data_IF_838808997091
#
_entry.id   IF_838808997091
#
_cell.length_a   1.000
_cell.length_b   1.000
_cell.length_c   1.000
_cell.angle_alpha   90.00
_cell.angle_beta   90.00
_cell.angle_gamma   90.00
#
_symmetry.space_group_name_H-M   'P 1'
#
loop_
_entity.id
_entity.type
_entity.pdbx_description
1 polymer ?
#
# COMPACT_ATOMS: atom_id res chain seq x y z
N UNK A 1 -35.60 2.29 57.59
CA UNK A 1 -35.58 1.79 56.33
C UNK A 1 -34.63 1.88 55.63
N UNK A 2 -33.91 0.89 55.52
CA UNK A 2 -32.47 1.19 54.48
C UNK A 2 -31.94 -0.43 53.67
N UNK A 3 -31.87 -0.35 52.98
CA UNK A 3 -32.51 -1.28 51.64
C UNK A 3 -31.01 -1.83 51.47
N UNK A 4 -30.84 -3.42 51.40
CA UNK A 4 -30.36 -4.19 50.57
C UNK A 4 -29.00 -4.91 50.54
N UNK A 5 -27.98 -5.64 51.11
CA UNK A 5 -27.41 -6.41 50.98
C UNK A 5 -27.70 -7.02 49.28
N UNK A 6 -26.63 -6.87 48.56
CA UNK A 6 -26.48 -7.67 47.23
C UNK A 6 -24.95 -7.25 46.52
N UNK A 7 -24.19 -7.65 46.38
CA UNK A 7 -23.66 -9.34 45.97
C UNK A 7 -22.34 -9.54 45.18
N UNK A 8 -21.29 -10.30 45.30
CA UNK A 8 -20.21 -10.19 45.08
C UNK A 8 -19.99 -10.30 43.24
N UNK A 9 -19.42 -9.62 43.06
CA UNK A 9 -19.77 -9.82 41.36
C UNK A 9 -18.24 -10.19 41.02
N UNK A 10 -17.82 -11.08 41.31
CA UNK A 10 -16.45 -12.02 40.91
C UNK A 10 -16.19 -11.23 39.18
N UNK A 11 -14.75 -10.77 39.60
CA UNK A 11 -14.15 -10.48 38.41
C UNK A 11 -13.70 -11.71 37.27
N UNK A 12 -14.69 -11.72 36.00
CA UNK A 12 -14.12 -12.49 35.41
C UNK A 12 -13.48 -11.39 34.35
N UNK A 13 -12.33 -11.55 34.33
CA UNK A 13 -11.25 -10.76 33.41
C UNK A 13 -11.14 -12.14 32.39
N UNK A 14 -12.06 -12.36 31.06
CA UNK A 14 -11.92 -13.72 30.50
C UNK A 14 -10.89 -13.12 29.58
N UNK A 15 -9.89 -14.09 29.59
CA UNK A 15 -8.90 -14.26 28.97
C UNK A 15 -9.17 -14.11 27.28
N UNK A 16 -9.21 -13.41 26.73
CA UNK A 16 -9.27 -13.53 25.26
C UNK A 16 -7.98 -13.29 24.74
N UNK A 17 -7.74 -14.70 24.33
CA UNK A 17 -6.39 -14.81 23.40
C UNK A 17 -6.31 -13.72 22.74
N UNK A 18 -5.66 -13.02 23.12
CA UNK A 18 -5.21 -11.14 22.43
C UNK A 18 -3.34 -11.91 22.13
N UNK A 19 -3.96 -13.04 20.70
CA UNK A 19 -2.46 -13.68 19.95
C UNK A 19 -3.32 -14.64 18.69
N UNK A 20 -3.66 -13.90 17.33
CA UNK A 20 -3.49 -14.95 16.48
C UNK A 20 -1.55 -14.98 16.98
N UNK A 21 -1.19 -16.06 17.23
CA UNK A 21 0.42 -16.69 16.99
C UNK A 21 0.36 -17.58 15.57
N UNK A 22 0.51 -16.88 14.62
CA UNK A 22 0.80 -17.47 13.26
C UNK A 22 1.61 -18.88 13.99
N UNK A 23 0.53 -20.04 13.12
CA UNK A 23 1.01 -21.28 13.64
C UNK A 23 2.29 -21.59 12.58
N UNK A 24 3.46 -21.68 13.43
CA UNK A 24 4.56 -22.39 12.53
C UNK A 24 3.96 -23.33 11.66
N UNK A 25 3.99 -24.14 10.19
CA UNK A 25 3.80 -25.07 9.92
C UNK A 25 3.73 -26.45 10.87
N UNK A 26 2.67 -27.00 11.09
CA UNK A 26 2.48 -28.22 12.30
C UNK A 26 2.97 -29.11 11.41
N UNK A 27 4.19 -30.09 11.96
CA UNK A 27 5.11 -31.33 11.25
C UNK A 27 6.30 -31.23 10.85
N UNK A 28 7.05 -32.17 10.48
CA UNK A 28 8.15 -32.32 9.63
C UNK A 28 8.31 -31.27 8.46
N UNK A 29 7.40 -30.24 8.16
CA UNK A 29 7.34 -29.43 7.13
C UNK A 29 8.51 -27.95 6.81
N UNK A 30 9.10 -28.06 6.18
CA UNK A 30 10.29 -27.19 5.73
C UNK A 30 10.04 -26.44 4.11
N UNK A 31 10.03 -24.99 5.19
CA UNK A 31 9.94 -24.00 3.85
C UNK A 31 10.57 -23.72 3.17
N UNK A 32 10.12 -24.18 1.31
CA UNK A 32 11.59 -24.30 0.20
C UNK A 32 11.40 -22.36 -0.60
N UNK A 33 10.51 -21.99 -0.54
CA UNK A 33 10.86 -20.70 -1.30
C UNK A 33 9.49 -19.91 -0.72
N UNK A 34 10.02 -18.47 -1.03
CA UNK A 34 8.90 -17.06 -0.36
C UNK A 34 8.42 -16.36 -1.78
N UNK A 35 7.64 -16.00 -2.37
CA UNK A 35 7.34 -14.77 -3.50
C UNK A 35 6.93 -13.75 -2.39
N UNK A 36 7.61 -12.29 -2.23
CA UNK A 36 6.60 -11.16 -1.74
C UNK A 36 6.34 -10.56 -2.50
N UNK A 37 4.78 -10.30 -3.30
CA UNK A 37 4.33 -9.11 -3.87
C UNK A 37 4.21 -7.76 -3.03
N UNK A 38 5.23 -7.00 -2.81
CA UNK A 38 5.01 -5.91 -2.18
C UNK A 38 4.77 -4.39 -2.56
N UNK A 39 3.54 -3.58 -1.34
CA UNK A 39 3.60 -2.54 -2.25
C UNK A 39 4.65 -1.64 -1.54
N UNK A 40 4.82 -0.34 -2.55
CA UNK A 40 6.25 0.63 -1.27
C UNK A 40 5.43 1.25 -0.72
N UNK A 41 5.94 1.75 0.87
CA UNK A 41 6.28 2.08 1.90
C UNK A 41 5.67 3.81 1.55
N UNK A 42 5.62 4.16 3.06
CA UNK A 42 5.21 5.58 2.96
C UNK A 42 5.89 6.62 2.10
N UNK A 43 4.84 7.35 1.54
CA UNK A 43 5.21 8.69 0.38
C UNK A 43 4.14 9.63 0.61
N UNK A 44 4.57 10.87 0.27
CA UNK A 44 3.88 12.18 -0.11
C UNK A 44 2.92 11.98 -1.22
N UNK A 45 1.73 12.41 -0.57
CA UNK A 45 0.50 12.73 -1.40
C UNK A 45 0.46 12.91 -3.05
N UNK A 46 0.39 12.29 -4.17
CA UNK A 46 -0.28 12.67 -5.23
C UNK A 46 -0.45 14.16 -5.55
N UNK A 47 -1.18 14.45 -4.47
CA UNK A 47 -2.31 15.78 -4.32
C UNK A 47 -1.03 17.32 -4.84
N UNK A 48 -0.21 17.26 -5.70
CA UNK A 48 0.31 18.68 -6.28
C UNK A 48 -0.03 18.66 -7.38
N UNK A 49 0.76 20.02 -7.66
CA UNK A 49 0.64 20.59 -9.08
C UNK A 49 -0.52 21.06 -9.70
N UNK A 50 -1.77 21.42 -9.44
CA UNK A 50 -3.32 21.61 -10.33
C UNK A 50 -3.71 19.96 -9.61
N UNK A 51 -3.92 19.06 -8.93
CA UNK A 51 -4.31 17.83 -8.73
C UNK A 51 -6.13 18.36 -7.85
N UNK A 52 -6.76 18.08 -8.56
CA UNK A 52 -8.17 17.34 -7.64
C UNK A 52 -8.63 18.00 -6.04
N UNK A 53 -7.27 16.70 -5.48
CA UNK A 53 -7.36 16.98 -4.25
C UNK A 53 -6.48 18.14 -3.24
N UNK A 54 -5.58 18.69 -4.45
CA UNK A 54 -5.27 20.40 -4.22
C UNK A 54 -6.77 21.02 -4.13
N UNK A 55 -7.02 20.76 -4.94
CA UNK A 55 -7.87 22.29 -5.55
C UNK A 55 -9.72 21.80 -4.78
N UNK A 56 -9.28 21.02 -3.37
CA UNK A 56 -10.63 20.64 -2.97
C UNK A 56 -11.12 20.81 -1.88
N UNK A 57 -9.90 21.82 -1.34
CA UNK A 57 -9.83 22.78 -0.17
C UNK A 57 -9.52 23.89 -0.70
N UNK A 58 -9.77 25.30 0.13
CA UNK A 58 -9.30 26.22 0.07
C UNK A 58 -7.80 26.84 1.66
N UNK A 59 -8.15 25.43 2.01
CA UNK A 59 -7.21 25.30 3.24
C UNK A 59 -5.63 24.78 2.40
N UNK A 60 -4.64 25.69 3.17
CA UNK A 60 -3.43 25.06 2.51
C UNK A 60 -2.79 23.43 3.31
N UNK A 61 -2.61 22.57 2.30
CA UNK A 61 -2.44 21.43 2.23
C UNK A 61 -0.74 21.49 3.21
N UNK A 62 -0.65 20.52 4.40
CA UNK A 62 0.93 20.42 5.15
C UNK A 62 1.91 19.92 4.16
N UNK A 63 2.84 20.82 4.28
CA UNK A 63 3.74 20.57 2.94
C UNK A 63 4.71 19.23 3.49
N UNK A 64 4.89 18.12 2.45
CA UNK A 64 5.82 17.27 2.71
C UNK A 64 7.47 17.58 2.39
N UNK A 65 8.53 17.15 3.17
CA UNK A 65 9.86 17.03 3.18
C UNK A 65 10.35 16.26 1.36
N UNK A 66 9.41 15.99 0.66
CA UNK A 66 9.76 15.08 -0.44
C UNK A 66 9.01 15.29 -1.52
N UNK A 67 9.23 15.38 -2.55
CA UNK A 67 8.49 15.35 -3.79
C UNK A 67 7.07 14.44 -4.17
N UNK A 68 5.66 15.21 -4.35
CA UNK A 68 4.67 14.48 -4.44
C UNK A 68 4.67 13.00 -5.20
N UNK A 69 4.49 11.54 -4.34
CA UNK A 69 4.35 10.56 -4.86
C UNK A 69 5.79 10.12 -4.55
N UNK A 70 6.94 10.60 -4.02
CA UNK A 70 8.18 9.63 -3.55
C UNK A 70 7.82 9.97 -2.07
N UNK A 71 9.14 8.40 -2.08
CA UNK A 71 9.17 7.58 -0.34
C UNK A 71 9.59 8.40 0.16
N UNK A 72 9.02 8.52 1.70
CA UNK A 72 9.84 9.58 2.96
C UNK A 72 10.48 9.03 3.44
N UNK A 73 11.53 9.60 4.14
CA UNK A 73 12.63 9.06 5.25
C UNK A 73 12.01 8.61 6.23
N UNK A 74 10.73 8.71 6.65
CA UNK A 74 9.96 7.76 7.64
C UNK A 74 9.58 6.52 6.81
N UNK A 75 8.86 6.53 5.88
CA UNK A 75 8.80 5.22 4.88
C UNK A 75 9.79 3.96 4.52
N UNK A 76 11.21 4.75 4.87
CA UNK A 76 12.39 3.99 4.52
C UNK A 76 12.62 3.34 5.80
N UNK A 77 12.26 4.28 7.26
CA UNK A 77 13.29 3.55 8.39
C UNK A 77 11.72 2.60 8.81
N UNK A 78 10.59 2.67 8.31
CA UNK A 78 9.79 1.35 8.24
C UNK A 78 9.88 0.49 7.61
N UNK A 79 10.13 0.77 6.41
CA UNK A 79 10.84 -0.51 5.82
C UNK A 79 12.04 -1.17 5.80
N UNK A 80 13.03 -0.68 6.41
CA UNK A 80 14.09 -1.19 7.18
C UNK A 80 13.66 -2.09 8.65
N UNK A 81 12.53 -1.78 9.05
CA UNK A 81 11.71 -2.84 10.32
C UNK A 81 11.17 -3.82 9.47
N UNK A 82 10.33 -3.75 8.42
CA UNK A 82 9.64 -5.02 7.92
C UNK A 82 11.11 -5.73 6.75
N UNK A 83 12.02 -5.45 6.68
CA UNK A 83 12.93 -6.20 6.09
C UNK A 83 13.50 -6.89 7.36
N UNK A 84 13.94 -6.22 8.09
CA UNK A 84 14.63 -7.08 9.55
C UNK A 84 13.82 -8.09 9.91
N UNK A 85 12.60 -7.67 10.29
CA UNK A 85 11.32 -9.09 10.76
C UNK A 85 10.87 -10.12 9.81
N UNK A 86 11.18 -9.64 7.93
CA UNK A 86 11.23 -10.81 7.16
C UNK A 86 12.56 -11.45 7.72
N UNK A 87 13.88 -10.89 7.56
CA UNK A 87 15.05 -11.88 7.34
C UNK A 87 14.96 -12.69 9.26
N UNK A 88 14.60 -12.08 10.18
CA UNK A 88 14.22 -13.07 11.13
C UNK A 88 13.00 -14.26 11.12
N UNK A 89 12.22 -13.86 10.10
CA UNK A 89 11.43 -14.93 9.99
C UNK A 89 11.89 -16.17 9.24
N UNK A 90 12.36 -15.61 7.73
CA UNK A 90 13.27 -16.91 6.97
C UNK A 90 14.53 -17.34 7.83
N UNK A 91 14.69 -16.77 8.50
CA UNK A 91 15.80 -17.67 9.54
C UNK A 91 15.07 -18.43 10.54
N UNK A 92 13.65 -18.28 11.28
CA UNK A 92 13.30 -18.82 12.17
C UNK A 92 12.97 -20.24 11.37
N UNK A 93 12.52 -20.08 9.98
CA UNK A 93 11.76 -21.07 8.42
C UNK A 93 13.01 -21.97 8.40
N UNK A 94 14.06 -21.50 8.43
CA UNK A 94 15.65 -22.38 7.91
C UNK A 94 15.86 -22.15 6.52
N UNK A 95 14.88 -21.02 5.96
CA UNK A 95 15.34 -20.31 4.45
C UNK A 95 16.31 -19.62 4.39
N UNK A 96 17.14 -19.00 5.12
CA UNK A 96 17.83 -18.22 5.04
C UNK A 96 18.88 -18.90 6.66
N UNK A 97 20.54 -18.92 6.42
CA UNK A 97 21.20 -18.76 7.81
C UNK A 97 21.08 -17.70 8.68
N UNK A 98 20.95 -17.38 9.75
CA UNK A 98 21.34 -16.31 10.89
C UNK A 98 22.95 -15.74 10.36
N UNK A 99 22.81 -14.21 10.20
CA UNK A 99 24.30 -13.91 10.48
C UNK A 99 25.06 -13.45 8.87
N UNK A 100 24.25 -14.25 8.32
CA UNK A 100 25.36 -14.67 6.77
C UNK A 100 24.47 -14.40 5.64
N UNK A 101 25.10 -13.73 4.79
CA UNK A 101 24.66 -13.00 3.29
C UNK A 101 24.17 -14.26 3.10
N UNK A 102 22.82 -14.25 2.41
CA UNK A 102 22.36 -15.10 1.36
C UNK A 102 22.96 -14.90 0.46
N UNK A 103 22.87 -16.65 -0.96
CA UNK A 103 23.82 -16.49 -2.21
C UNK A 103 23.22 -15.22 -2.77
N UNK A 104 23.53 -14.92 -3.83
CA UNK A 104 22.53 -14.03 -4.57
C UNK A 104 21.97 -14.55 -5.76
N UNK A 105 22.15 -15.41 -6.01
CA UNK A 105 21.37 -16.49 -6.77
C UNK A 105 20.36 -17.36 -6.27
N UNK A 106 20.00 -16.91 -4.97
CA UNK A 106 19.05 -17.34 -4.22
C UNK A 106 17.94 -16.38 -3.73
N UNK A 107 18.61 -14.86 -3.93
CA UNK A 107 17.66 -13.54 -3.69
C UNK A 107 17.57 -12.91 -5.06
N UNK A 108 16.48 -12.60 -5.24
CA UNK A 108 15.99 -11.79 -6.51
C UNK A 108 15.07 -10.87 -6.08
N UNK A 109 15.50 -9.45 -6.27
CA UNK A 109 14.80 -8.00 -6.05
C UNK A 109 13.92 -8.11 -7.15
N UNK A 110 13.20 -7.11 -7.45
CA UNK A 110 12.23 -6.84 -8.49
C UNK A 110 11.09 -5.72 -8.32
N UNK A 111 11.64 -4.41 -8.47
CA UNK A 111 11.23 -3.20 -8.73
C UNK A 111 10.51 -2.42 -9.69
N UNK A 112 9.25 -2.08 -9.98
CA UNK A 112 8.57 -1.11 -10.77
C UNK A 112 10.01 0.07 -11.04
N UNK A 113 9.88 0.69 -11.82
CA UNK A 113 10.85 1.94 -12.13
C UNK A 113 10.50 3.25 -11.64
N UNK A 114 9.83 3.66 -10.38
CA UNK A 114 9.42 4.75 -9.66
C UNK A 114 9.93 4.71 -8.68
N UNK A 115 10.57 6.28 -8.30
CA UNK A 115 11.75 6.34 -7.06
C UNK A 115 11.01 5.42 -5.95
N UNK A 116 9.64 5.74 -5.37
CA UNK A 116 9.14 5.31 -4.43
C UNK A 116 9.57 3.52 -4.51
N UNK A 117 9.52 2.78 -5.47
CA UNK A 117 8.92 1.29 -5.40
C UNK A 117 10.91 0.78 -4.91
N UNK A 118 11.38 1.76 -6.26
CA UNK A 118 12.96 1.36 -6.08
C UNK A 118 13.46 1.87 -4.66
N UNK A 119 13.19 2.70 -4.18
CA UNK A 119 13.75 3.00 -2.95
C UNK A 119 12.86 2.20 -1.64
N UNK A 120 11.84 1.50 -1.94
CA UNK A 120 11.21 0.95 -0.99
C UNK A 120 11.90 -0.44 -0.57
N UNK A 121 12.33 -0.82 -1.84
CA UNK A 121 13.07 -2.04 -2.13
C UNK A 121 14.33 -2.31 -1.67
N UNK A 122 14.87 -0.79 -1.82
CA UNK A 122 16.34 -0.92 -1.24
C UNK A 122 16.49 -0.95 0.57
N UNK A 123 15.54 0.12 0.86
CA UNK A 123 15.48 -0.28 2.23
C UNK A 123 15.10 -1.69 3.25
N UNK A 124 14.31 -2.33 2.15
CA UNK A 124 13.84 -3.65 2.74
C UNK A 124 15.00 -4.37 2.57
N UNK A 125 15.71 -4.55 1.79
CA UNK A 125 17.14 -5.25 1.12
C UNK A 125 17.86 -4.65 2.29
N UNK A 126 18.09 -3.57 2.64
CA UNK A 126 19.25 -3.32 3.59
C UNK A 126 18.82 -3.62 5.38
N UNK A 127 17.67 -3.40 5.50
CA UNK A 127 16.44 -3.73 6.54
C UNK A 127 17.11 -6.05 7.19
N UNK A 128 16.75 -6.30 5.69
CA UNK A 128 17.07 -7.73 5.64
C UNK A 128 18.00 -7.92 6.02
N UNK A 129 18.87 -7.91 4.41
CA UNK A 129 20.34 -8.18 4.15
C UNK A 129 21.39 -7.13 4.87
N UNK A 130 21.77 -6.62 5.73
CA UNK A 130 22.55 -5.77 6.28
C UNK A 130 23.99 -6.23 6.21
N UNK A 131 24.45 -5.04 5.30
CA UNK A 131 26.23 -5.58 4.85
C UNK A 131 26.15 -6.68 3.62
N UNK A 132 25.27 -7.21 2.53
CA UNK A 132 24.90 -8.01 1.50
C UNK A 132 25.01 -7.24 0.59
N UNK A 133 25.51 -7.69 -0.72
CA UNK A 133 25.49 -7.06 -2.04
C UNK A 133 24.37 -7.42 -3.08
N UNK A 134 23.01 -7.27 -2.36
CA UNK A 134 21.82 -7.59 -2.90
C UNK A 134 21.18 -6.40 -3.79
N UNK A 135 21.24 -6.88 -5.54
CA UNK A 135 21.18 -5.47 -6.35
C UNK A 135 19.55 -5.84 -6.48
N UNK A 136 18.97 -4.60 -6.51
CA UNK A 136 17.31 -4.39 -6.66
C UNK A 136 17.49 -3.83 -8.04
N UNK A 137 16.69 -5.09 -8.66
CA UNK A 137 16.33 -4.85 -10.43
C UNK A 137 15.20 -4.19 -10.56
N UNK A 138 15.09 -3.27 -11.44
CA UNK A 138 14.36 -2.45 -12.45
C UNK A 138 14.46 -2.09 -13.63
N UNK A 139 13.39 -1.77 -14.15
CA UNK A 139 13.70 -0.92 -16.18
C UNK A 139 14.40 0.01 -15.75
N UNK A 140 15.62 0.17 -16.90
CA UNK A 140 16.42 1.05 -17.12
C UNK A 140 15.71 2.44 -16.84
N UNK A 141 14.82 2.60 -17.89
CA UNK A 141 13.97 3.82 -17.67
C UNK A 141 13.27 4.73 -16.54
N UNK A 142 13.76 4.91 -15.69
CA UNK A 142 13.24 5.33 -14.30
C UNK A 142 12.53 6.46 -14.71
N UNK A 143 11.17 6.23 -13.70
CA UNK A 143 10.32 7.53 -13.80
C UNK A 143 8.93 7.26 -14.69
N UNK A 144 9.08 5.87 -15.34
CA UNK A 144 8.01 5.05 -16.24
C UNK A 144 7.21 4.06 -15.46
N UNK A 145 6.32 3.34 -15.83
CA UNK A 145 6.13 1.77 -15.14
C UNK A 145 6.46 1.21 -16.16
N UNK A 146 6.96 0.15 -15.63
CA UNK A 146 7.37 -1.25 -16.49
C UNK A 146 6.24 -2.04 -16.24
N UNK A 147 5.71 -2.53 -17.68
CA UNK A 147 4.62 -3.25 -18.03
C UNK A 147 4.20 -4.27 -16.70
N UNK A 148 5.05 -5.04 -16.34
CA UNK A 148 5.13 -6.01 -15.18
C UNK A 148 3.91 -5.30 -13.87
N UNK A 149 4.51 -4.15 -14.01
CA UNK A 149 3.68 -3.69 -12.95
C UNK A 149 2.69 -2.57 -12.55
N UNK A 150 2.49 -2.25 -14.87
CA UNK A 150 1.52 -1.76 -15.27
C UNK A 150 -0.18 -1.88 -15.38
N UNK A 151 -0.67 -1.37 -14.06
CA UNK A 151 -2.48 -1.96 -14.35
C UNK A 151 -3.10 -1.47 -15.53
N UNK A 152 -2.72 -0.97 -16.44
CA UNK A 152 -3.62 -0.67 -17.68
C UNK A 152 -4.18 -1.84 -18.60
N UNK A 153 -5.38 -1.32 -19.18
CA UNK A 153 -6.30 -2.23 -20.21
C UNK A 153 -5.21 -2.32 -21.38
N UNK A 154 -4.62 -3.60 -21.44
CA UNK A 154 -4.00 -3.99 -22.45
C UNK A 154 -4.34 -4.63 -23.51
N UNK A 155 -5.88 -5.01 -23.91
CA UNK A 155 -6.43 -5.53 -24.60
C UNK A 155 -7.84 -4.76 -24.56
N UNK A 156 -8.42 -3.66 -26.03
CA UNK A 156 -8.94 -2.66 -25.19
C UNK A 156 -10.48 -2.59 -26.78
N UNK A 157 -10.35 -4.14 -27.22
CA UNK A 157 -11.65 -4.17 -28.25
C UNK A 157 -12.69 -3.82 -28.01
N UNK A 158 -13.14 -2.86 -29.12
CA UNK A 158 -14.85 -1.97 -28.63
C UNK A 158 -15.69 -2.68 -27.97
N UNK A 159 -15.79 -3.84 -28.05
CA UNK A 159 -16.65 -4.95 -27.59
C UNK A 159 -16.32 -5.22 -25.90
N UNK A 160 -14.93 -4.74 -25.63
CA UNK A 160 -14.29 -4.77 -24.11
C UNK A 160 -14.84 -3.58 -23.87
N UNK A 161 -14.31 -2.78 -24.38
CA UNK A 161 -14.88 -1.26 -24.07
C UNK A 161 -16.33 -0.86 -23.51
N UNK A 162 -17.25 -1.52 -24.64
CA UNK A 162 -18.53 -1.16 -24.26
C UNK A 162 -18.94 -1.56 -23.57
N UNK A 163 -18.80 -2.97 -23.15
CA UNK A 163 -19.14 -3.97 -22.16
C UNK A 163 -18.32 -3.47 -20.85
N UNK A 164 -17.25 -3.24 -20.32
CA UNK A 164 -17.04 -2.14 -19.54
C UNK A 164 -17.30 -1.37 -18.51
N UNK A 165 -17.86 -0.65 -20.15
CA UNK A 165 -18.79 1.18 -19.28
C UNK A 165 -20.05 0.82 -18.82
N UNK A 166 -20.43 0.22 -19.41
CA UNK A 166 -21.94 -0.68 -19.35
C UNK A 166 -21.95 -1.10 -17.79
N UNK A 167 -21.04 -1.48 -17.24
CA UNK A 167 -20.72 -2.36 -16.30
C UNK A 167 -20.61 -1.28 -15.18
N UNK A 168 -20.04 -0.31 -15.57
CA UNK A 168 -19.65 0.64 -14.29
C UNK A 168 -20.55 1.64 -14.47
N UNK A 169 -21.35 1.78 -15.41
CA UNK A 169 -22.46 2.63 -15.52
C UNK A 169 -23.40 1.59 -14.35
N UNK A 170 -23.70 0.20 -14.61
CA UNK A 170 -24.86 -0.04 -13.94
C UNK A 170 -24.40 -0.30 -12.62
N UNK A 171 -23.19 -0.89 -12.05
CA UNK A 171 -22.55 -0.69 -10.77
C UNK A 171 -22.76 0.97 -9.80
N UNK A 172 -22.15 1.56 -10.93
CA UNK A 172 -22.55 3.56 -10.17
C UNK A 172 -24.14 3.54 -9.89
N UNK A 173 -24.96 3.08 -10.69
CA UNK A 173 -26.69 2.92 -10.49
C UNK A 173 -27.02 2.58 -9.32
N UNK A 174 -26.17 1.68 -8.65
CA UNK A 174 -26.32 0.91 -7.38
C UNK A 174 -26.22 1.93 -6.06
N UNK A 175 -24.75 2.59 -6.08
CA UNK A 175 -24.46 3.47 -5.49
C UNK A 175 -25.37 4.82 -5.17
N UNK A 176 -25.82 4.86 -3.79
CA UNK A 176 -26.35 6.04 -3.96
C UNK A 176 -25.54 7.42 -3.73
N UNK A 177 -24.76 7.86 -4.44
CA UNK A 177 -23.86 9.01 -4.67
C UNK A 177 -24.12 10.18 -5.07
N UNK A 178 -25.62 9.70 -5.65
CA UNK A 178 -26.02 10.93 -6.26
C UNK A 178 -25.86 12.50 -5.15
N UNK A 179 -26.41 12.17 -4.42
CA UNK A 179 -26.59 13.08 -3.58
C UNK A 179 -25.27 13.62 -2.86
N UNK A 180 -24.43 12.93 -2.88
CA UNK A 180 -22.48 13.16 -2.70
C UNK A 180 -22.25 14.09 -3.80
N UNK A 181 -21.98 13.57 -5.14
CA UNK A 181 -21.76 14.59 -6.44
C UNK A 181 -22.56 15.55 -6.33
N UNK A 182 -23.75 16.01 -6.24
CA UNK A 182 -24.37 16.87 -6.27
C UNK A 182 -23.78 18.29 -5.31
N UNK A 183 -23.46 17.66 -4.22
CA UNK A 183 -23.20 18.43 -3.05
C UNK A 183 -21.58 19.19 -2.82
N UNK A 184 -20.94 18.22 -3.47
CA UNK A 184 -19.39 18.35 -3.78
C UNK A 184 -20.15 19.13 -5.18
N UNK A 185 -20.46 19.39 -6.19
CA UNK A 185 -20.97 20.39 -7.51
C UNK A 185 -20.92 21.24 -7.03
N UNK A 186 -22.35 21.79 -5.77
CA UNK A 186 -22.61 22.97 -5.55
C UNK A 186 -21.78 24.02 -4.46
N UNK A 187 -20.75 23.01 -3.87
CA UNK A 187 -19.47 23.62 -3.08
C UNK A 187 -18.30 23.91 -3.78
N UNK A 188 -18.15 23.28 -5.39
CA UNK A 188 -17.50 24.25 -6.33
C UNK A 188 -17.85 25.24 -7.35
N UNK A 189 -19.17 25.17 -7.52
CA UNK A 189 -19.59 26.49 -8.32
C UNK A 189 -19.65 27.69 -7.91
N UNK A 190 -19.57 27.75 -6.24
CA UNK A 190 -19.61 28.82 -5.51
C UNK A 190 -18.11 29.98 -5.83
N UNK A 191 -17.27 29.50 -6.34
CA UNK A 191 -16.15 30.24 -5.93
C UNK A 191 -14.64 29.96 -7.00
N UNK A 192 -14.80 29.14 -8.09
CA UNK A 192 -13.69 29.39 -9.07
C UNK A 192 -14.28 29.03 -10.49
N UNK A 193 -13.36 28.75 -11.65
CA UNK A 193 -13.74 28.53 -13.00
C UNK A 193 -13.30 26.78 -13.08
N UNK A 194 -14.58 26.40 -13.73
CA UNK A 194 -14.46 24.73 -13.51
C UNK A 194 -13.22 24.00 -13.95
N UNK A 195 -12.28 23.09 -13.06
CA UNK A 195 -11.25 22.95 -13.80
C UNK A 195 -11.68 21.45 -14.93
N UNK A 196 -11.11 20.92 -16.17
CA UNK A 196 -11.55 20.71 -17.66
C UNK A 196 -11.15 19.16 -17.19
N UNK A 197 -10.83 18.70 -16.09
CA UNK A 197 -11.02 17.21 -15.74
C UNK A 197 -12.67 16.44 -15.26
N UNK A 198 -13.27 17.12 -15.06
CA UNK A 198 -14.54 17.02 -14.46
C UNK A 198 -15.67 16.33 -15.41
N UNK A 199 -15.69 16.31 -16.82
CA UNK A 199 -16.00 15.80 -18.20
C UNK A 199 -15.40 14.46 -18.29
N UNK A 200 -14.41 13.82 -17.67
CA UNK A 200 -13.61 12.49 -17.81
C UNK A 200 -13.38 11.64 -17.06
N UNK A 201 -14.12 11.64 -15.56
CA UNK A 201 -13.97 11.20 -14.30
C UNK A 201 -15.10 10.28 -14.08
N UNK A 202 -16.33 10.14 -14.96
CA UNK A 202 -17.48 10.22 -15.20
C UNK A 202 -17.11 8.59 -16.16
N UNK A 203 -16.31 8.01 -16.46
CA UNK A 203 -16.17 7.28 -17.85
C UNK A 203 -15.59 6.24 -16.99
#
# INVERSE_FOLDING_TARGET
>A
MIKKLSLCALSVIAALPMGMSAYAADGDMQLQQVLMLSRHNLRAPLANNGSVLEQATKKSWPQWDVPGGELTTKGGVLEVYMGNYTRQWLAQQGLVQNGTSPDSSNTFVYANSLQRTVATAQYFVTGAFPGCDIAVTYQDAMGTMDPIFNPVITYGSEAFNKKALAAMTAANEKLALKTAFQRLEKSWITNQPRPVVARNSAI
#
